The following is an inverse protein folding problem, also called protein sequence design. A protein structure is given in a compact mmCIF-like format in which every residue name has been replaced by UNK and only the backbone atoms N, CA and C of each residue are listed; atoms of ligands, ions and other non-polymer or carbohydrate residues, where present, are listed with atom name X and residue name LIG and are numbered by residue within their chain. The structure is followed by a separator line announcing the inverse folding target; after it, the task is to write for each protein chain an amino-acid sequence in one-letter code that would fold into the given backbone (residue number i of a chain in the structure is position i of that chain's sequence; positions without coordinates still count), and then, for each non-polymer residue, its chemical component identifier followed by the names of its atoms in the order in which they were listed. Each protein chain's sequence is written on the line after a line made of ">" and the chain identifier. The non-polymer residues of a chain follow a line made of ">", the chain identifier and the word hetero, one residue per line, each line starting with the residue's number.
data_IF_489315159681
#
_entry.id   IF_489315159681
#
_cell.length_a   1.000
_cell.length_b   1.000
_cell.length_c   1.000
_cell.angle_alpha   90.00
_cell.angle_beta   90.00
_cell.angle_gamma   90.00
#
_symmetry.space_group_name_H-M   'P 1'
#
loop_
_entity.id
_entity.type
_entity.pdbx_description
1 polymer ?
#
# COMPACT_ATOMS: atom_id res chain seq x y z
N UNK A 1 13.36 -12.31 -15.75
CA UNK A 1 11.81 -13.46 -15.68
C UNK A 1 11.03 -12.29 -14.81
N UNK A 2 9.87 -11.77 -16.32
CA UNK A 2 8.30 -11.24 -16.20
C UNK A 2 7.83 -12.06 -15.49
N UNK A 3 7.25 -11.76 -14.27
CA UNK A 3 6.50 -12.40 -13.47
C UNK A 3 5.12 -11.80 -14.15
N UNK A 4 4.45 -12.25 -14.49
CA UNK A 4 2.96 -13.17 -15.54
C UNK A 4 2.29 -12.60 -14.45
N UNK A 5 1.32 -11.52 -14.78
CA UNK A 5 0.43 -10.47 -14.37
C UNK A 5 -0.86 -11.42 -13.66
N UNK A 6 -0.71 -11.46 -12.79
CA UNK A 6 -2.27 -12.50 -12.28
C UNK A 6 -3.61 -11.90 -12.71
N UNK A 7 -4.29 -12.28 -13.63
CA UNK A 7 -5.80 -11.87 -14.15
C UNK A 7 -6.48 -11.54 -12.86
N UNK A 8 -6.69 -9.94 -12.49
CA UNK A 8 -7.20 -9.72 -11.11
C UNK A 8 -8.66 -9.16 -11.99
N UNK A 9 -9.80 -9.22 -11.02
CA UNK A 9 -11.03 -9.10 -11.36
C UNK A 9 -10.98 -7.39 -11.12
N UNK A 10 -11.96 -6.88 -12.04
CA UNK A 10 -12.28 -5.23 -12.18
C UNK A 10 -12.40 -4.72 -10.03
N UNK A 11 -13.55 -5.88 -9.69
CA UNK A 11 -13.75 -5.76 -8.47
C UNK A 11 -12.33 -5.71 -7.18
N UNK A 12 -11.32 -6.34 -7.88
CA UNK A 12 -10.16 -7.18 -6.51
C UNK A 12 -9.50 -5.41 -7.08
N UNK A 13 -9.54 -5.32 -8.38
CA UNK A 13 -8.31 -4.60 -8.66
C UNK A 13 -9.02 -2.55 -7.88
N UNK A 14 -10.26 -2.59 -8.30
CA UNK A 14 -10.82 -1.76 -7.21
C UNK A 14 -10.82 -1.51 -5.53
N UNK A 15 -11.29 -3.13 -5.35
CA UNK A 15 -10.48 -2.52 -3.61
C UNK A 15 -9.18 -2.15 -3.44
N UNK A 16 -7.98 -2.96 -4.19
CA UNK A 16 -6.89 -2.56 -4.06
C UNK A 16 -6.41 -1.16 -4.10
N UNK A 17 -7.34 -0.10 -4.91
CA UNK A 17 -7.06 0.90 -5.05
C UNK A 17 -7.76 1.84 -3.96
N UNK A 18 -9.06 1.33 -3.80
CA UNK A 18 -9.67 1.88 -2.28
C UNK A 18 -8.67 1.73 -1.17
N UNK A 19 -8.30 0.52 -1.33
CA UNK A 19 -6.99 0.34 0.29
C UNK A 19 -5.83 0.90 0.52
N UNK A 20 -5.31 1.71 -1.23
CA UNK A 20 -4.10 2.14 -1.14
C UNK A 20 -4.29 4.01 -0.68
N UNK A 21 -5.62 4.26 -1.21
CA UNK A 21 -6.11 5.51 -1.09
C UNK A 21 -6.09 5.63 0.83
N UNK A 22 -6.46 5.02 1.07
CA UNK A 22 -7.39 4.51 2.59
C UNK A 22 -5.91 4.83 3.24
N UNK A 23 -4.76 4.23 2.93
CA UNK A 23 -3.63 4.26 3.55
C UNK A 23 -3.15 5.47 3.12
N UNK A 24 -2.85 6.24 1.84
CA UNK A 24 -2.62 7.73 1.58
C UNK A 24 -3.25 8.74 2.67
N UNK A 25 -4.37 8.17 2.89
CA UNK A 25 -5.41 9.20 3.47
C UNK A 25 -4.57 9.40 5.07
N UNK A 26 -4.73 7.85 5.72
CA UNK A 26 -4.49 7.91 7.02
C UNK A 26 -2.99 8.48 7.46
N UNK A 27 -2.36 8.52 6.95
CA UNK A 27 -0.83 8.72 6.59
C UNK A 27 -0.79 10.13 6.70
N UNK A 28 -1.47 10.90 5.30
CA UNK A 28 -1.26 12.18 5.73
C UNK A 28 -1.94 13.27 6.72
N UNK A 29 -3.20 12.50 7.17
CA UNK A 29 -3.73 13.25 8.70
C UNK A 29 -2.44 12.89 9.82
N UNK A 30 -1.77 12.15 9.70
CA UNK A 30 -0.91 11.92 10.71
C UNK A 30 0.99 12.42 10.47
N UNK A 31 0.29 13.47 9.24
CA UNK A 31 1.70 14.43 8.75
C UNK A 31 2.78 13.38 8.55
N UNK A 32 2.35 12.14 8.11
CA UNK A 32 4.02 10.98 8.04
C UNK A 32 4.00 10.89 6.54
N UNK A 33 5.40 11.42 6.39
CA UNK A 33 5.77 11.28 5.00
C UNK A 33 6.29 10.01 4.52
N UNK A 34 5.96 9.89 3.07
CA UNK A 34 6.25 8.34 2.33
C UNK A 34 7.34 7.57 3.21
N UNK A 35 8.66 8.50 2.90
CA UNK A 35 9.78 7.86 3.70
C UNK A 35 10.00 7.50 4.66
N UNK A 36 9.53 8.05 5.87
CA UNK A 36 9.01 7.35 7.10
C UNK A 36 8.11 6.47 7.07
N UNK A 37 7.00 6.26 6.42
CA UNK A 37 6.63 5.16 6.17
C UNK A 37 7.39 3.69 6.02
N UNK A 38 8.04 3.98 4.75
CA UNK A 38 9.04 3.16 4.32
C UNK A 38 10.04 3.07 5.07
N UNK A 39 10.56 3.40 6.38
CA UNK A 39 11.62 3.15 7.17
C UNK A 39 11.01 2.22 8.15
N UNK A 40 9.60 2.50 8.53
CA UNK A 40 9.14 1.44 9.33
C UNK A 40 9.05 0.28 8.79
N UNK A 41 8.27 0.38 7.48
CA UNK A 41 7.88 -1.02 6.62
C UNK A 41 9.28 -1.80 6.25
N UNK A 42 10.51 -1.14 6.60
CA UNK A 42 11.51 -1.77 5.60
C UNK A 42 11.51 -2.07 4.21
N UNK A 43 10.96 -0.92 3.34
CA UNK A 43 10.54 -1.33 1.71
C UNK A 43 11.33 0.04 1.56
N UNK A 44 11.45 -0.04 0.44
CA UNK A 44 11.53 1.36 -0.64
C UNK A 44 10.93 2.30 -0.43
N UNK A 45 11.03 3.48 -0.61
CA UNK A 45 9.95 4.66 -0.72
C UNK A 45 9.14 3.85 -2.15
N UNK A 46 9.91 4.22 -3.04
CA UNK A 46 8.75 3.76 -4.68
C UNK A 46 7.98 2.33 -4.01
N UNK A 47 8.10 1.40 -2.75
CA UNK A 47 7.09 0.71 -2.33
C UNK A 47 5.96 1.24 -1.97
N UNK A 48 5.77 2.34 -0.98
CA UNK A 48 5.10 3.26 -0.75
C UNK A 48 4.12 3.62 -1.62
N UNK A 49 5.12 4.63 -2.31
CA UNK A 49 3.96 5.25 -3.99
C UNK A 49 3.23 4.16 -4.37
N UNK A 50 4.41 2.70 -4.62
CA UNK A 50 3.23 1.62 -5.24
C UNK A 50 1.65 1.30 -4.52
N UNK A 51 2.35 0.86 -3.12
CA UNK A 51 1.03 0.73 -2.28
C UNK A 51 -0.09 1.88 -2.30
N UNK A 52 0.13 2.79 -2.16
CA UNK A 52 -0.69 4.21 -2.07
C UNK A 52 -1.78 4.40 -3.42
N UNK A 53 -0.93 3.29 -4.50
CA UNK A 53 -1.54 3.42 -6.05
C UNK A 53 -2.38 2.47 -5.95
N UNK A 54 -2.53 1.61 -4.66
CA UNK A 54 -3.01 0.13 -5.17
C UNK A 54 -2.44 -1.04 -5.85
N UNK A 55 -1.19 -0.87 -6.58
CA UNK A 55 -0.78 -1.64 -7.36
C UNK A 55 -0.71 -3.20 -6.68
N UNK A 56 -0.95 -4.32 -7.34
CA UNK A 56 -1.46 -5.10 -6.91
C UNK A 56 -0.23 -6.44 -6.53
N UNK A 57 1.38 -5.76 -7.18
CA UNK A 57 2.29 -6.67 -6.93
C UNK A 57 3.02 -5.98 -5.75
N UNK A 58 2.77 -5.03 -4.81
CA UNK A 58 2.54 -4.91 -3.69
C UNK A 58 2.41 -6.28 -2.80
N UNK A 59 3.37 -6.80 -2.20
CA UNK A 59 2.87 -7.98 -0.83
C UNK A 59 2.15 -7.70 0.04
N UNK A 60 1.02 -8.61 0.49
CA UNK A 60 0.62 -8.68 1.38
C UNK A 60 0.53 -8.17 2.35
N UNK A 61 1.61 -8.56 2.69
CA UNK A 61 2.01 -8.03 4.89
C UNK A 61 2.65 -7.17 4.22
N UNK A 62 3.30 -6.00 3.47
CA UNK A 62 3.43 -4.52 3.43
C UNK A 62 2.09 -3.90 3.47
N UNK A 63 0.96 -4.21 2.66
CA UNK A 63 -0.20 -3.64 2.63
C UNK A 63 -0.85 -3.71 4.05
N UNK A 64 -0.93 -4.72 5.24
CA UNK A 64 -1.39 -4.75 6.30
C UNK A 64 -0.39 -4.01 6.70
N UNK A 65 0.51 -4.65 6.77
CA UNK A 65 1.87 -3.91 8.29
C UNK A 65 2.07 -2.20 7.89
N UNK A 66 1.69 -1.59 6.83
CA UNK A 66 1.05 -0.39 6.34
C UNK A 66 0.26 0.18 6.73
N UNK A 67 -1.04 -0.35 6.90
CA UNK A 67 -2.68 0.08 7.39
C UNK A 67 -2.68 0.25 8.98
N UNK A 68 -1.70 -1.12 9.63
CA UNK A 68 -1.41 -1.01 10.99
C UNK A 68 -0.52 -0.08 11.23
N UNK A 69 0.46 0.55 10.63
CA UNK A 69 1.02 1.51 11.37
C UNK A 69 -0.02 2.67 10.76
N UNK A 70 -0.33 2.78 9.95
CA UNK A 70 -1.24 3.69 9.87
C UNK A 70 -2.54 3.74 10.24
N UNK A 71 -3.11 2.92 10.83
CA UNK A 71 -3.83 2.73 12.25
C UNK A 71 -5.38 2.87 11.58
N UNK A 72 -5.22 2.03 10.33
CA UNK A 72 -6.33 1.27 9.71
C UNK A 72 -6.75 0.24 10.65
N UNK A 73 -8.13 0.19 10.76
CA UNK A 73 -8.38 -1.26 11.74
C UNK A 73 -8.72 -2.09 10.36
N UNK A 74 -8.44 -3.75 10.50
CA UNK A 74 -8.44 -4.72 9.85
C UNK A 74 -9.27 -5.70 10.06
#
# INVERSE_FOLDING_TARGET
>A
MTKESLPLSSSTLSVLKTLGAMIKAARLERGMRQAELSQRLGVSRYTVIALEKGEPKVGVGTVFEAATIVGIPL
#
